data_IF_984405454466
#
_entry.id   IF_984405454466
#
_cell.length_a   1.000
_cell.length_b   1.000
_cell.length_c   1.000
_cell.angle_alpha   90.00
_cell.angle_beta   90.00
_cell.angle_gamma   90.00
#
_symmetry.space_group_name_H-M   'P 1'
#
loop_
_entity.id
_entity.type
_entity.pdbx_description
1 polymer ?
#
# COMPACT_ATOMS: atom_id res chain seq x y z
N UNK A 1 -3.05 4.21 11.47
CA UNK A 1 -4.01 3.58 12.38
C UNK A 1 -4.54 4.86 13.18
N UNK A 2 -4.45 6.20 13.43
CA UNK A 2 -5.34 6.75 14.19
C UNK A 2 -6.46 7.31 13.77
N UNK A 3 -6.65 7.10 12.07
CA UNK A 3 -7.70 7.68 11.21
C UNK A 3 -8.72 6.23 11.28
N UNK A 4 -7.82 4.87 11.71
CA UNK A 4 -8.66 3.76 11.64
C UNK A 4 -9.30 3.60 12.90
N UNK A 5 -8.44 4.19 14.08
CA UNK A 5 -9.03 4.42 15.32
C UNK A 5 -10.58 5.10 15.85
N UNK A 6 -10.59 6.15 14.69
CA UNK A 6 -11.59 7.09 14.65
C UNK A 6 -12.92 6.39 14.14
N UNK A 7 -12.54 5.53 12.79
CA UNK A 7 -13.62 4.85 11.86
C UNK A 7 -13.95 3.73 12.61
N UNK A 8 -13.21 2.89 13.20
CA UNK A 8 -13.80 1.79 14.14
C UNK A 8 -13.75 1.91 14.94
N UNK A 9 -13.58 3.04 16.13
CA UNK A 9 -13.93 2.90 17.29
C UNK A 9 -12.93 2.24 18.64
N UNK A 10 -12.02 2.26 17.78
CA UNK A 10 -10.59 1.66 18.64
C UNK A 10 -10.04 2.31 19.44
N UNK A 11 -9.80 1.74 21.13
CA UNK A 11 -8.89 2.60 21.88
C UNK A 11 -7.52 2.64 21.51
N UNK A 12 -7.19 3.67 21.09
CA UNK A 12 -5.59 4.01 20.93
C UNK A 12 -4.52 3.65 22.24
N UNK A 13 -5.10 3.49 23.42
CA UNK A 13 -4.00 2.84 24.89
C UNK A 13 -4.00 1.68 23.95
N UNK A 14 -4.85 0.46 23.54
CA UNK A 14 -4.60 -0.55 23.08
C UNK A 14 -3.54 -1.01 22.01
N UNK A 15 -3.98 0.06 21.11
CA UNK A 15 -3.14 -0.02 20.08
C UNK A 15 -1.87 0.56 20.02
N UNK A 16 -1.18 1.24 21.88
CA UNK A 16 -0.20 1.52 21.98
C UNK A 16 0.20 2.61 21.22
N UNK A 17 -0.57 3.57 20.74
CA UNK A 17 -0.81 4.84 20.38
C UNK A 17 -0.66 5.95 21.05
N UNK A 18 -1.03 5.70 22.43
CA UNK A 18 -1.52 6.75 23.59
C UNK A 18 -1.00 5.97 24.95
N UNK A 19 -0.34 6.66 25.39
CA UNK A 19 0.28 5.97 26.98
C UNK A 19 -0.75 6.57 28.38
N UNK A 20 -0.65 6.05 29.56
CA UNK A 20 -0.98 6.24 30.37
C UNK A 20 -1.65 5.79 31.36
N UNK A 21 -2.32 5.95 32.30
CA UNK A 21 -3.35 5.23 33.12
C UNK A 21 -4.37 6.00 33.07
N UNK A 22 -5.81 4.63 33.13
CA UNK A 22 -6.65 5.09 33.24
C UNK A 22 -7.74 5.36 31.41
N UNK A 23 -9.02 5.69 31.46
CA UNK A 23 -9.59 5.75 30.01
C UNK A 23 -8.85 6.50 28.82
N UNK A 24 -8.90 5.98 27.87
CA UNK A 24 -8.28 7.09 26.76
C UNK A 24 -9.20 7.91 26.51
N UNK A 25 -8.59 8.90 25.64
CA UNK A 25 -8.74 10.37 25.37
C UNK A 25 -10.22 10.09 24.68
N UNK A 26 -9.99 9.31 23.43
CA UNK A 26 -10.79 8.59 22.78
C UNK A 26 -12.25 7.95 23.49
N UNK A 27 -12.14 7.56 24.54
CA UNK A 27 -13.31 7.18 25.07
C UNK A 27 -13.99 8.23 26.01
N UNK A 28 -13.03 9.19 26.58
CA UNK A 28 -13.65 10.50 27.10
C UNK A 28 -14.70 11.32 25.79
N UNK A 29 -14.08 11.20 24.90
CA UNK A 29 -15.28 11.69 23.70
C UNK A 29 -16.39 10.93 22.98
N UNK A 30 -16.83 9.49 24.00
CA UNK A 30 -17.48 8.54 23.39
C UNK A 30 -17.25 7.69 22.09
N UNK A 31 -15.91 8.11 21.27
CA UNK A 31 -15.66 7.46 20.30
C UNK A 31 -14.88 5.94 20.92
N UNK A 32 -14.58 5.40 21.58
CA UNK A 32 -13.78 4.06 21.98
C UNK A 32 -14.95 3.46 22.91
N UNK A 33 -14.76 2.17 22.17
CA UNK A 33 -15.84 1.26 22.95
C UNK A 33 -15.52 1.04 24.27
N UNK A 34 -14.17 1.03 24.64
CA UNK A 34 -13.64 1.43 26.50
C UNK A 34 -12.69 -0.05 26.58
N UNK A 35 -12.01 -0.75 25.57
CA UNK A 35 -10.97 -1.51 25.93
C UNK A 35 -10.01 -0.93 27.29
N UNK A 36 -10.23 -0.11 26.80
CA UNK A 36 -8.94 0.03 28.13
C UNK A 36 -9.71 0.63 29.40
N UNK A 37 -10.70 0.24 29.92
CA UNK A 37 -11.24 0.31 30.99
C UNK A 37 -12.61 -1.09 31.27
N UNK A 38 -11.86 -2.24 29.90
CA UNK A 38 -12.47 -3.37 30.30
C UNK A 38 -13.81 -3.17 30.03
N UNK A 39 -14.81 -2.25 29.44
CA UNK A 39 -15.91 -2.62 28.82
C UNK A 39 -15.76 -3.39 27.24
N UNK A 40 -15.01 -2.94 26.89
CA UNK A 40 -15.04 -3.57 25.75
C UNK A 40 -13.90 -5.04 26.05
N UNK A 41 -13.99 -6.30 25.54
CA UNK A 41 -13.05 -6.94 25.91
C UNK A 41 -11.92 -6.97 25.22
N UNK A 42 -10.80 -7.66 25.79
CA UNK A 42 -9.75 -7.33 24.71
C UNK A 42 -9.59 -8.28 23.64
N UNK A 43 -10.43 -9.95 23.81
CA UNK A 43 -10.58 -10.52 22.56
C UNK A 43 -11.34 -9.99 21.25
N UNK A 44 -12.37 -8.90 22.10
CA UNK A 44 -13.25 -8.67 21.21
C UNK A 44 -12.53 -7.30 20.03
N UNK A 45 -12.20 -6.38 20.53
CA UNK A 45 -11.01 -5.53 20.07
C UNK A 45 -9.83 -5.94 19.81
N UNK A 46 -9.15 -7.24 19.50
CA UNK A 46 -8.32 -7.63 19.17
C UNK A 46 -8.75 -8.27 17.47
N UNK A 47 -10.10 -8.83 17.82
CA UNK A 47 -11.12 -9.38 16.40
C UNK A 47 -11.81 -8.60 15.44
N UNK A 48 -11.83 -7.29 16.23
CA UNK A 48 -13.09 -6.01 15.17
C UNK A 48 -11.44 -5.38 15.04
N UNK A 49 -10.31 -5.64 15.23
CA UNK A 49 -8.93 -5.06 14.66
C UNK A 49 -8.04 -5.76 13.92
N UNK A 50 -8.37 -6.84 13.93
CA UNK A 50 -7.54 -7.79 12.72
C UNK A 50 -8.55 -7.57 11.62
N UNK A 51 -9.97 -7.82 11.44
CA UNK A 51 -11.18 -7.58 10.87
C UNK A 51 -10.72 -6.32 10.48
N UNK A 52 -10.80 -4.88 10.38
CA UNK A 52 -10.66 -4.17 10.41
C UNK A 52 -9.12 -3.77 9.73
N UNK A 53 -7.96 -4.33 10.05
CA UNK A 53 -6.72 -4.03 9.38
C UNK A 53 -6.47 -5.47 7.92
N UNK A 54 -7.62 -6.02 7.75
CA UNK A 54 -7.56 -6.93 6.60
C UNK A 54 -7.90 -6.41 5.28
N UNK A 55 -8.44 -5.17 5.28
CA UNK A 55 -8.43 -4.51 4.12
C UNK A 55 -6.73 -3.66 3.36
N UNK A 56 -6.20 -3.79 4.48
CA UNK A 56 -4.88 -2.89 4.46
C UNK A 56 -3.70 -4.15 4.30
N UNK A 57 -3.89 -5.44 4.30
CA UNK A 57 -3.05 -6.40 4.10
C UNK A 57 -2.75 -5.93 2.56
N UNK A 58 -0.89 -6.02 2.17
CA UNK A 58 -0.51 -6.22 1.29
C UNK A 58 -0.65 -7.47 0.95
N UNK A 59 -1.28 -8.09 -0.58
CA UNK A 59 -1.26 -9.59 -1.10
C UNK A 59 0.09 -10.11 -1.23
N UNK A 60 0.46 -11.17 -1.51
CA UNK A 60 1.43 -12.07 -1.99
C UNK A 60 1.76 -11.06 -3.20
N UNK A 61 3.05 -11.34 -3.38
CA UNK A 61 3.55 -11.11 -5.25
C UNK A 61 2.86 -11.83 -6.19
N UNK A 62 2.24 -11.84 -7.21
CA UNK A 62 1.49 -12.77 -7.48
C UNK A 62 2.25 -13.31 -8.86
N UNK A 63 3.87 -13.54 -9.02
CA UNK A 63 4.37 -14.10 -9.83
C UNK A 63 5.43 -14.35 -9.15
N UNK A 64 6.31 -15.68 -10.07
CA UNK A 64 7.64 -16.47 -9.42
C UNK A 64 8.67 -14.71 -9.14
N UNK A 65 9.15 -14.00 -9.96
CA UNK A 65 9.64 -13.63 -10.16
C UNK A 65 9.82 -12.07 -10.78
N UNK A 66 10.88 -11.52 -11.22
CA UNK A 66 10.50 -10.09 -11.84
C UNK A 66 9.12 -9.87 -12.85
N UNK A 67 8.90 -8.85 -12.93
CA UNK A 67 7.89 -8.32 -13.70
C UNK A 67 8.52 -7.54 -14.69
N UNK A 68 8.60 -7.22 -15.75
CA UNK A 68 8.41 -5.93 -17.35
C UNK A 68 6.67 -5.31 -17.31
N UNK A 69 6.66 -4.13 -16.91
CA UNK A 69 5.49 -3.68 -17.30
C UNK A 69 6.05 -2.90 -18.74
N UNK A 70 5.46 -2.61 -19.32
CA UNK A 70 6.45 -2.12 -20.86
C UNK A 70 4.47 -1.11 -21.06
N UNK A 71 4.97 0.63 -21.05
CA UNK A 71 3.79 1.21 -21.43
C UNK A 71 4.30 2.02 -22.62
N UNK A 72 3.07 1.79 -23.80
CA UNK A 72 3.30 2.21 -24.82
C UNK A 72 2.35 3.47 -25.50
N UNK A 73 2.88 4.81 -25.34
CA UNK A 73 1.95 5.81 -25.69
C UNK A 73 2.37 6.15 -27.31
N UNK A 74 0.74 5.83 -28.03
CA UNK A 74 0.53 6.04 -29.39
C UNK A 74 0.80 7.59 -29.88
N UNK A 75 0.26 8.52 -28.63
CA UNK A 75 0.50 10.11 -29.08
C UNK A 75 1.85 10.33 -29.06
N UNK A 76 2.86 9.79 -28.23
CA UNK A 76 4.45 10.68 -28.58
C UNK A 76 5.36 9.40 -29.49
N UNK A 77 5.02 7.94 -29.02
CA UNK A 77 5.22 7.10 -29.65
C UNK A 77 6.59 6.18 -28.87
N UNK A 78 6.66 7.11 -27.58
CA UNK A 78 7.44 6.42 -26.45
C UNK A 78 6.95 4.96 -26.11
N UNK A 79 7.87 4.37 -26.07
CA UNK A 79 8.26 2.68 -24.82
C UNK A 79 8.54 3.14 -23.53
N UNK A 80 7.75 3.35 -22.85
CA UNK A 80 8.63 3.20 -21.35
C UNK A 80 8.01 1.63 -20.81
N UNK A 81 9.60 1.46 -20.20
CA UNK A 81 9.99 -0.45 -19.20
C UNK A 81 9.94 0.12 -17.83
N UNK A 82 9.41 -0.78 -16.93
CA UNK A 82 9.45 -1.26 -15.63
C UNK A 82 9.44 -2.06 -14.96
N UNK A 83 10.73 -2.33 -14.53
CA UNK A 83 10.87 -3.34 -13.74
C UNK A 83 10.33 -3.11 -12.66
N UNK A 84 10.10 -4.37 -11.95
CA UNK A 84 9.10 -4.76 -10.85
C UNK A 84 9.47 -5.67 -10.32
N UNK A 85 9.36 -5.96 -8.68
CA UNK A 85 9.94 -7.33 -7.97
C UNK A 85 8.92 -7.19 -6.71
N UNK A 86 8.59 -7.68 -6.16
CA UNK A 86 7.81 -8.05 -4.75
C UNK A 86 7.04 -6.99 -4.12
N UNK A 87 6.84 -5.86 -5.55
CA UNK A 87 6.04 -4.76 -4.80
C UNK A 87 6.52 -3.35 -5.08
N UNK A 88 8.08 -3.96 -5.13
CA UNK A 88 9.12 -2.55 -5.20
C UNK A 88 9.23 -2.33 -6.74
N UNK A 89 9.36 -1.48 -7.37
CA UNK A 89 10.16 -0.55 -8.12
C UNK A 89 11.31 -0.88 -8.67
N UNK A 90 12.22 -1.31 -9.53
CA UNK A 90 13.26 -1.91 -9.49
C UNK A 90 14.58 -1.10 -10.78
N UNK A 91 13.80 -0.63 -11.64
CA UNK A 91 14.63 0.11 -12.65
C UNK A 91 13.33 1.12 -13.91
N UNK A 92 13.86 1.94 -14.34
CA UNK A 92 13.07 2.32 -15.94
C UNK A 92 14.26 2.41 -16.76
N UNK A 93 13.47 2.46 -18.04
CA UNK A 93 13.80 2.46 -19.08
C UNK A 93 13.10 3.32 -20.35
N UNK A 94 13.37 3.65 -21.25
CA UNK A 94 12.75 5.01 -22.30
C UNK A 94 13.29 4.24 -23.65
N UNK A 95 12.42 4.29 -24.34
CA UNK A 95 12.87 4.35 -25.80
C UNK A 95 12.25 5.11 -26.86
N UNK A 96 12.57 5.66 -27.75
CA UNK A 96 11.73 6.43 -28.67
C UNK A 96 12.22 7.84 -29.59
N UNK A 97 12.08 7.81 -30.05
CA UNK A 97 12.90 9.04 -31.18
C UNK A 97 12.92 10.57 -30.35
N UNK A 98 11.82 10.85 -29.53
CA UNK A 98 11.87 12.13 -28.72
C UNK A 98 12.37 12.06 -27.29
N UNK A 99 13.22 10.86 -27.01
CA UNK A 99 13.42 10.88 -25.90
C UNK A 99 15.10 11.71 -25.12
N UNK A 100 14.73 12.81 -24.68
CA UNK A 100 16.25 13.02 -24.27
C UNK A 100 16.78 12.21 -23.17
N UNK A 101 18.11 12.42 -23.24
CA UNK A 101 19.04 11.19 -21.83
C UNK A 101 18.59 11.99 -20.61
N UNK A 102 18.79 13.42 -20.68
CA UNK A 102 18.45 14.16 -19.20
C UNK A 102 17.91 14.01 -18.37
N UNK A 103 16.55 13.10 -18.43
CA UNK A 103 16.07 12.61 -16.82
C UNK A 103 16.23 10.74 -16.94
N UNK A 104 16.14 10.74 -15.56
CA UNK A 104 16.66 9.39 -15.61
C UNK A 104 16.23 9.08 -14.11
N UNK A 105 14.97 8.49 -13.90
CA UNK A 105 14.60 8.27 -12.53
C UNK A 105 15.61 6.90 -11.68
N UNK A 106 15.91 7.50 -10.66
CA UNK A 106 16.38 6.53 -9.82
C UNK A 106 15.61 6.36 -8.92
N UNK A 107 14.90 5.02 -8.69
CA UNK A 107 13.39 4.72 -7.72
C UNK A 107 14.40 3.69 -6.70
N UNK A 108 13.88 4.33 -5.52
CA UNK A 108 14.16 3.39 -4.48
C UNK A 108 14.09 1.49 -4.63
N UNK A 109 14.87 0.70 -4.72
CA UNK A 109 14.34 -0.50 -4.75
C UNK A 109 13.85 -1.27 -3.69
N UNK A 110 13.33 -0.41 -2.46
CA UNK A 110 12.56 -0.49 -1.71
C UNK A 110 11.64 -0.86 -1.84
N UNK A 111 10.32 -1.11 -0.75
CA UNK A 111 9.48 -1.31 -0.66
C UNK A 111 8.56 0.24 -0.34
N UNK A 112 7.64 0.85 -1.30
CA UNK A 112 6.79 1.87 -1.00
C UNK A 112 5.40 1.38 -1.10
N UNK A 113 4.57 2.23 -0.15
CA UNK A 113 2.75 1.62 -0.14
C UNK A 113 2.23 2.72 -1.55
N UNK A 114 2.58 3.86 -1.58
CA UNK A 114 1.98 4.33 -3.07
C UNK A 114 2.78 3.80 -4.17
N UNK A 115 3.46 3.42 -4.39
CA UNK A 115 4.08 2.49 -5.58
C UNK A 115 3.38 1.66 -5.40
N UNK A 116 3.18 0.58 -3.80
CA UNK A 116 2.17 -0.93 -4.50
C UNK A 116 1.20 -0.55 -4.92
N UNK A 117 0.48 0.61 -4.60
CA UNK A 117 -0.96 0.89 -4.96
C UNK A 117 -1.08 1.17 -6.11
N UNK A 118 -0.16 2.00 -7.04
CA UNK A 118 0.10 1.70 -8.22
C UNK A 118 0.26 0.72 -8.70
N UNK A 119 1.13 -0.22 -8.67
CA UNK A 119 1.80 -1.51 -9.08
C UNK A 119 0.39 -2.38 -8.81
N UNK A 120 -0.16 -2.53 -7.77
CA UNK A 120 -1.87 -3.40 -7.58
C UNK A 120 -2.60 -3.06 -8.68
N UNK A 121 -3.05 -1.68 -8.85
CA UNK A 121 -3.57 -1.20 -9.87
C UNK A 121 -3.61 -1.73 -11.24
N UNK A 122 -2.52 -1.62 -11.34
CA UNK A 122 -1.83 -1.93 -13.17
C UNK A 122 -2.06 -3.29 -13.07
N UNK A 123 -1.28 -3.71 -11.98
CA UNK A 123 -1.63 -5.47 -12.66
C UNK A 123 -2.79 -6.26 -11.99
N UNK A 124 -3.96 -6.03 -11.03
CA UNK A 124 -4.79 -6.07 -11.39
C UNK A 124 -5.99 -6.16 -12.41
N UNK A 125 -5.65 -4.53 -13.30
CA UNK A 125 -6.89 -4.14 -13.97
C UNK A 125 -5.72 -3.04 -15.07
N UNK A 126 -4.93 -4.02 -15.88
CA UNK A 126 -3.92 -3.71 -16.86
C UNK A 126 -4.48 -2.70 -17.92
N UNK A 127 -4.64 -1.30 -18.37
CA UNK A 127 -5.15 -0.33 -18.99
C UNK A 127 -4.69 -1.32 -20.38
N UNK A 128 -4.87 -0.60 -21.78
CA UNK A 128 -4.80 -1.65 -23.28
C UNK A 128 -3.36 -0.62 -23.91
N UNK A 129 -2.49 0.06 -23.01
CA UNK A 129 -1.28 0.79 -23.45
C UNK A 129 -0.46 0.12 -22.83
N UNK A 130 -0.45 -1.34 -21.40
CA UNK A 130 0.51 -2.03 -20.75
C UNK A 130 0.39 -3.13 -21.05
N UNK A 131 1.56 -3.76 -21.26
CA UNK A 131 1.83 -5.41 -21.48
C UNK A 131 2.70 -5.48 -20.12
N UNK A 132 2.19 -6.69 -19.40
CA UNK A 132 2.90 -7.17 -18.26
C UNK A 132 4.09 -8.70 -18.78
N UNK A 133 4.98 -8.32 -18.61
CA UNK A 133 5.45 -9.39 -19.33
C UNK A 133 7.07 -10.25 -17.85
N UNK A 134 6.64 -11.84 -17.63
CA UNK A 134 6.95 -11.70 -16.04
C UNK A 134 8.50 -12.65 -16.73
N UNK A 135 9.44 -12.14 -16.31
CA UNK A 135 10.64 -12.67 -16.45
C UNK A 135 10.75 -14.15 -15.57
N UNK A 136 11.34 -14.96 -15.98
CA UNK A 136 11.52 -16.44 -15.94
C UNK A 136 13.04 -16.49 -14.86
#
# INVERSE_FOLDING_TARGET
LRDLSKTYNFCLKKLGIEPGEGPCFSHQLGVCMGACIEKESALNHAMRLSLALNKFLIPSWPFNGEVLLIEQSERSGLVEKHRVKNWAYLEYQVTGEKWSSEYRLLPSKEFDYDTFQILRKLIEKPTNHITIIPQI
#
